data_IF_048610611299
#
_entry.id   IF_048610611299
#
_cell.length_a   1.000
_cell.length_b   1.000
_cell.length_c   1.000
_cell.angle_alpha   90.00
_cell.angle_beta   90.00
_cell.angle_gamma   90.00
#
_symmetry.space_group_name_H-M   'P 1'
#
loop_
_entity.id
_entity.type
_entity.pdbx_description
1 polymer ?
#
# COMPACT_ATOMS: atom_id res chain seq x y z
N UNK A 1 -12.78 29.30 29.99
CA UNK A 1 -14.09 29.32 30.41
C UNK A 1 -14.99 28.99 28.99
N UNK A 2 -14.96 28.35 28.25
CA UNK A 2 -15.80 27.25 28.68
C UNK A 2 -15.35 26.12 27.47
N UNK A 3 -15.14 24.81 28.15
CA UNK A 3 -14.94 23.53 27.47
C UNK A 3 -16.23 22.55 26.41
N UNK A 4 -16.32 22.46 25.64
CA UNK A 4 -17.21 21.72 25.02
C UNK A 4 -16.64 20.25 25.14
N UNK A 5 -16.26 19.09 25.60
CA UNK A 5 -16.91 18.06 25.76
C UNK A 5 -17.48 17.63 24.77
N UNK A 6 -17.54 17.04 23.76
CA UNK A 6 -18.39 16.15 22.53
C UNK A 6 -18.03 14.57 23.09
N UNK A 7 -18.77 14.46 24.11
CA UNK A 7 -18.85 12.52 24.70
C UNK A 7 -19.44 11.98 23.34
N UNK A 8 -18.94 11.36 22.80
CA UNK A 8 -19.39 10.14 21.73
C UNK A 8 -20.31 9.02 21.57
N UNK A 9 -21.66 8.76 22.05
CA UNK A 9 -22.59 8.01 22.90
C UNK A 9 -21.75 6.75 22.33
N UNK A 10 -21.62 6.17 23.03
CA UNK A 10 -21.18 4.62 23.10
C UNK A 10 -22.63 3.82 22.67
N UNK A 11 -23.08 3.79 21.32
CA UNK A 11 -24.42 2.80 21.16
C UNK A 11 -24.54 1.73 22.03
N UNK A 12 -25.41 1.72 23.81
CA UNK A 12 -25.43 0.34 24.37
C UNK A 12 -25.68 -0.75 23.51
N UNK A 13 -25.40 -1.77 22.96
CA UNK A 13 -26.38 -2.54 22.28
C UNK A 13 -26.57 -3.71 23.44
N UNK A 14 -27.66 -2.91 23.86
CA UNK A 14 -28.50 -3.86 24.93
C UNK A 14 -27.75 -5.54 24.40
N UNK A 15 -27.55 -6.12 25.31
CA UNK A 15 -27.60 -8.07 25.13
C UNK A 15 -28.99 -8.02 25.08
N UNK A 16 -29.10 -8.54 23.64
CA UNK A 16 -30.57 -9.28 23.60
C UNK A 16 -30.92 -10.23 24.27
N UNK A 17 -31.55 -10.64 24.96
CA UNK A 17 -32.42 -11.78 25.14
C UNK A 17 -32.08 -13.19 24.00
N UNK A 18 -32.63 -14.24 24.45
CA UNK A 18 -32.36 -15.05 23.45
C UNK A 18 -32.77 -14.83 22.35
N UNK A 19 -32.25 -14.84 20.96
CA UNK A 19 -33.28 -14.53 19.73
C UNK A 19 -34.13 -15.86 19.02
N UNK A 20 -35.29 -15.55 19.10
CA UNK A 20 -35.91 -16.81 18.81
C UNK A 20 -35.43 -17.07 17.70
N UNK A 21 -34.86 -18.22 17.58
CA UNK A 21 -34.42 -18.68 16.47
C UNK A 21 -35.33 -19.14 15.19
N UNK A 22 -35.38 -18.48 14.10
CA UNK A 22 -36.42 -18.60 13.10
C UNK A 22 -36.11 -19.81 12.06
N UNK A 23 -37.12 -20.80 12.15
CA UNK A 23 -36.95 -22.22 11.25
C UNK A 23 -37.61 -22.41 9.80
N UNK A 24 -37.17 -22.65 8.57
CA UNK A 24 -38.22 -23.19 8.21
C UNK A 24 -38.23 -24.85 7.76
N UNK A 25 -39.53 -25.27 7.53
CA UNK A 25 -39.78 -26.60 7.09
C UNK A 25 -40.33 -26.25 5.81
N UNK A 26 -39.77 -27.26 4.93
CA UNK A 26 -39.93 -27.96 3.62
C UNK A 26 -40.44 -29.39 3.54
N UNK A 27 -41.96 -29.26 3.34
CA UNK A 27 -42.11 -31.03 3.01
C UNK A 27 -43.27 -31.04 2.17
N UNK A 28 -43.83 -31.54 1.32
CA UNK A 28 -45.04 -31.68 0.85
C UNK A 28 -46.01 -32.21 1.70
N UNK A 29 -45.71 -33.17 2.13
CA UNK A 29 -46.86 -33.82 3.34
C UNK A 29 -47.33 -32.51 4.73
N UNK A 30 -48.89 -32.34 4.20
CA UNK A 30 -49.74 -31.16 5.24
C UNK A 30 -49.62 -31.35 6.91
N UNK A 31 -49.71 -32.75 6.99
CA UNK A 31 -49.57 -33.90 8.05
C UNK A 31 -48.62 -33.19 8.66
N UNK A 32 -47.54 -33.76 8.50
CA UNK A 32 -45.90 -33.73 8.87
C UNK A 32 -45.57 -32.00 9.13
N UNK A 33 -45.89 -31.28 8.04
CA UNK A 33 -45.60 -29.85 8.32
C UNK A 33 -46.39 -29.40 9.82
N UNK A 34 -47.91 -29.66 9.71
CA UNK A 34 -48.24 -29.07 10.90
C UNK A 34 -47.89 -29.79 12.36
N UNK A 35 -47.30 -31.19 12.35
CA UNK A 35 -47.37 -31.68 13.60
C UNK A 35 -45.70 -30.71 14.01
N UNK A 36 -44.61 -31.27 13.10
CA UNK A 36 -43.24 -30.20 13.09
C UNK A 36 -43.42 -28.80 13.96
N UNK A 37 -44.33 -28.10 12.79
CA UNK A 37 -44.46 -26.87 13.21
C UNK A 37 -45.10 -26.57 14.76
N UNK A 38 -46.05 -27.16 14.78
CA UNK A 38 -46.78 -27.26 16.52
C UNK A 38 -45.42 -27.39 17.20
N UNK A 39 -44.76 -29.18 16.82
CA UNK A 39 -44.07 -29.26 18.11
C UNK A 39 -43.11 -28.26 18.50
N UNK A 40 -41.70 -27.18 17.23
CA UNK A 40 -41.32 -26.73 17.64
C UNK A 40 -41.39 -25.46 17.87
N UNK A 41 -43.07 -25.26 17.67
CA UNK A 41 -43.39 -23.56 18.21
C UNK A 41 -43.24 -23.58 19.72
N UNK A 42 -44.11 -25.29 20.24
CA UNK A 42 -44.16 -25.41 21.61
C UNK A 42 -42.75 -24.95 22.78
N UNK A 43 -41.49 -25.11 21.27
CA UNK A 43 -40.55 -25.26 22.39
C UNK A 43 -39.81 -24.11 21.74
N UNK A 44 -40.38 -23.01 21.40
CA UNK A 44 -39.86 -21.23 21.59
C UNK A 44 -39.16 -21.19 20.18
N UNK A 45 -39.06 -21.75 18.85
CA UNK A 45 -39.29 -21.40 17.62
C UNK A 45 -40.27 -20.80 17.09
N UNK A 46 -39.66 -20.03 16.06
CA UNK A 46 -40.31 -19.47 15.63
C UNK A 46 -40.21 -20.30 13.78
N UNK A 47 -41.59 -20.55 13.66
CA UNK A 47 -41.53 -21.73 12.20
C UNK A 47 -42.36 -20.97 11.23
N UNK A 48 -41.62 -21.01 9.79
CA UNK A 48 -42.31 -20.94 8.75
C UNK A 48 -42.30 -22.26 8.24
N UNK A 49 -43.58 -22.60 7.24
CA UNK A 49 -43.65 -23.47 6.20
C UNK A 49 -44.08 -23.89 5.10
N UNK A 50 -43.37 -24.23 4.35
CA UNK A 50 -43.50 -23.75 2.86
C UNK A 50 -43.95 -25.60 2.27
N UNK A 51 -44.81 -25.55 1.42
CA UNK A 51 -45.21 -26.81 0.55
C UNK A 51 -44.26 -27.50 -0.53
N UNK A 52 -43.68 -26.37 -0.84
CA UNK A 52 -42.69 -26.93 -2.13
C UNK A 52 -41.44 -26.04 -1.80
N UNK A 53 -40.64 -26.62 -2.73
CA UNK A 53 -39.38 -25.82 -3.02
C UNK A 53 -39.31 -24.02 -3.75
N UNK A 54 -40.04 -24.05 -4.26
CA UNK A 54 -40.25 -22.37 -5.01
C UNK A 54 -41.26 -21.85 -3.84
N UNK A 55 -41.46 -21.75 -2.88
CA UNK A 55 -42.78 -21.25 -1.94
C UNK A 55 -41.38 -21.06 -0.60
N UNK A 56 -40.33 -22.32 -0.21
CA UNK A 56 -39.44 -21.83 0.77
C UNK A 56 -38.05 -21.17 -0.50
N UNK A 57 -38.02 -20.87 -1.20
CA UNK A 57 -37.05 -20.12 -2.14
C UNK A 57 -37.46 -18.61 -1.87
N UNK A 58 -39.15 -18.47 -2.35
CA UNK A 58 -39.68 -17.51 -1.32
C UNK A 58 -39.36 -16.58 0.11
N UNK A 59 -39.58 -17.38 0.82
CA UNK A 59 -39.32 -17.19 2.25
C UNK A 59 -37.55 -16.84 2.04
N UNK A 60 -37.07 -17.26 1.94
CA UNK A 60 -35.41 -17.45 2.03
C UNK A 60 -35.22 -16.28 1.53
N UNK A 61 -35.87 -15.62 0.67
CA UNK A 61 -35.24 -14.48 -0.43
C UNK A 61 -36.12 -13.03 0.64
N UNK A 62 -36.95 -13.32 1.09
CA UNK A 62 -37.21 -12.21 2.11
C UNK A 62 -37.51 -12.29 3.46
N UNK A 63 -36.64 -13.72 3.76
CA UNK A 63 -36.19 -13.80 5.63
C UNK A 63 -35.08 -13.98 6.12
N UNK A 64 -34.33 -13.99 6.92
CA UNK A 64 -33.40 -15.33 7.59
C UNK A 64 -33.45 -16.01 8.63
N UNK A 65 -33.28 -17.22 8.10
CA UNK A 65 -33.83 -18.43 9.18
C UNK A 65 -32.62 -19.29 9.51
N UNK A 66 -32.32 -19.59 10.47
CA UNK A 66 -31.21 -20.23 10.99
C UNK A 66 -30.83 -21.36 11.09
N UNK A 67 -31.86 -21.91 10.61
CA UNK A 67 -32.17 -23.83 10.03
C UNK A 67 -33.35 -24.29 8.76
N UNK A 68 -33.15 -24.88 8.03
CA UNK A 68 -34.15 -25.32 7.02
C UNK A 68 -34.28 -26.82 7.40
N UNK A 69 -35.38 -27.51 7.51
CA UNK A 69 -35.72 -29.27 7.75
C UNK A 69 -36.24 -29.37 6.67
N UNK A 70 -35.60 -30.11 5.33
CA UNK A 70 -35.96 -30.14 4.48
C UNK A 70 -36.22 -31.33 3.95
N UNK A 71 -37.48 -32.10 3.30
CA UNK A 71 -38.05 -33.37 2.92
C UNK A 71 -37.13 -33.22 1.29
N UNK A 72 -36.49 -34.88 1.62
CA UNK A 72 -35.41 -35.09 0.12
C UNK A 72 -36.84 -35.10 -1.27
N UNK A 73 -38.00 -35.90 -1.00
CA UNK A 73 -38.49 -36.41 -2.08
C UNK A 73 -39.87 -35.47 -1.94
N UNK A 74 -39.59 -34.11 -2.77
CA UNK A 74 -41.14 -33.24 -3.17
C UNK A 74 -41.55 -33.06 -4.75
N UNK A 75 -42.33 -33.05 -5.06
CA UNK A 75 -43.13 -32.69 -6.17
C UNK A 75 -42.54 -32.08 -6.83
N UNK A 76 -41.97 -32.12 -8.23
CA UNK A 76 -41.26 -30.88 -8.63
C UNK A 76 -39.58 -30.88 -8.77
N UNK A 77 -39.15 -29.92 -7.78
CA UNK A 77 -37.61 -29.44 -7.04
C UNK A 77 -37.84 -30.67 -6.23
N UNK A 78 -36.48 -31.03 -5.97
CA UNK A 78 -36.04 -32.36 -4.49
C UNK A 78 -35.78 -31.16 -4.13
N UNK A 79 -35.52 -31.87 -2.52
CA UNK A 79 -34.91 -31.20 -1.23
C UNK A 79 -33.30 -31.30 -1.85
N UNK A 80 -32.76 -32.03 -2.27
CA UNK A 80 -31.36 -32.21 -3.06
C UNK A 80 -30.88 -31.05 -3.95
N UNK A 81 -32.13 -30.86 -4.76
CA UNK A 81 -31.83 -29.70 -5.71
C UNK A 81 -31.99 -28.25 -5.13
N UNK A 82 -33.09 -28.45 -3.74
CA UNK A 82 -32.93 -26.75 -3.58
C UNK A 82 -32.05 -26.48 -2.73
N UNK A 83 -31.64 -27.37 -1.90
CA UNK A 83 -30.28 -27.36 -0.98
C UNK A 83 -29.16 -26.12 -1.19
N UNK A 84 -28.60 -26.52 -2.46
CA UNK A 84 -27.19 -25.61 -3.12
C UNK A 84 -27.80 -24.36 -3.63
N UNK A 85 -29.21 -23.64 -3.97
CA UNK A 85 -29.72 -23.01 -4.23
C UNK A 85 -30.00 -22.00 -3.28
N UNK A 86 -30.90 -23.20 -1.85
CA UNK A 86 -31.26 -22.34 -1.11
C UNK A 86 -29.96 -21.76 0.09
N UNK A 87 -28.58 -22.43 -0.04
CA UNK A 87 -27.21 -22.14 0.25
C UNK A 87 -26.17 -20.93 -0.29
N UNK A 88 -26.65 -20.93 -1.39
CA UNK A 88 -26.44 -19.29 -2.91
C UNK A 88 -26.83 -18.53 -2.10
N UNK A 89 -28.43 -18.52 -1.25
CA UNK A 89 -28.87 -17.01 -1.30
C UNK A 89 -28.60 -16.73 0.72
N UNK A 90 -28.41 -17.82 1.01
CA UNK A 90 -27.78 -17.65 2.63
C UNK A 90 -26.80 -18.29 2.81
N UNK A 91 -25.67 -18.41 2.92
CA UNK A 91 -24.32 -19.13 2.88
C UNK A 91 -24.16 -19.81 4.78
N UNK A 92 -25.22 -18.89 5.33
CA UNK A 92 -24.91 -19.44 6.54
C UNK A 92 -26.16 -20.45 7.21
N UNK A 93 -27.05 -20.30 6.31
CA UNK A 93 -28.46 -21.51 6.12
C UNK A 93 -27.95 -22.44 6.66
N UNK A 94 -28.31 -23.24 7.86
CA UNK A 94 -28.44 -24.89 8.29
C UNK A 94 -28.98 -25.54 7.63
N UNK A 95 -28.87 -26.42 7.22
CA UNK A 95 -29.66 -27.47 6.46
C UNK A 95 -29.96 -28.64 7.34
N UNK A 96 -31.22 -29.64 7.71
CA UNK A 96 -31.15 -30.88 8.23
C UNK A 96 -32.38 -31.58 6.83
N UNK A 97 -31.24 -32.54 7.03
CA UNK A 97 -32.98 -33.53 5.26
C UNK A 97 -33.52 -34.44 6.14
N UNK A 98 -34.40 -34.32 5.89
CA UNK A 98 -35.50 -35.51 6.21
C UNK A 98 -35.31 -37.05 4.98
N UNK A 99 -35.48 -37.70 5.13
CA UNK A 99 -35.26 -39.14 4.48
C UNK A 99 -36.15 -40.33 4.80
N UNK A 100 -36.29 -40.95 3.83
CA UNK A 100 -37.12 -42.26 4.05
C UNK A 100 -36.43 -43.38 4.57
N UNK A 101 -36.93 -44.19 5.27
CA UNK A 101 -35.61 -45.56 5.80
C UNK A 101 -35.14 -46.30 5.12
N UNK A 102 -35.11 -46.44 3.84
CA UNK A 102 -34.77 -47.29 2.79
C UNK A 102 -33.38 -46.51 1.70
N UNK A 103 -33.17 -45.62 1.77
CA UNK A 103 -32.11 -44.54 1.27
C UNK A 103 -31.12 -44.09 1.87
N UNK A 104 -30.60 -44.95 2.15
CA UNK A 104 -29.02 -45.04 2.58
C UNK A 104 -28.19 -44.72 1.77
N UNK A 105 -27.97 -44.47 -0.02
CA UNK A 105 -27.16 -43.70 -0.63
C UNK A 105 -27.82 -41.79 -0.43
N UNK A 106 -28.96 -42.34 -0.49
CA UNK A 106 -29.41 -40.68 -0.04
C UNK A 106 -29.25 -39.55 1.05
N UNK A 107 -28.97 -40.09 1.79
CA UNK A 107 -27.40 -39.92 3.09
C UNK A 107 -26.46 -39.21 2.48
N UNK A 108 -25.83 -39.87 1.85
CA UNK A 108 -24.48 -39.00 1.57
C UNK A 108 -24.51 -38.30 0.37
N UNK A 109 -25.83 -38.73 -0.47
CA UNK A 109 -26.40 -37.17 -1.08
C UNK A 109 -26.30 -36.05 -0.85
N UNK A 110 -27.22 -35.76 0.58
CA UNK A 110 -27.82 -34.79 1.14
C UNK A 110 -26.34 -34.09 2.00
N UNK A 111 -25.53 -34.73 2.17
CA UNK A 111 -24.37 -34.09 3.09
C UNK A 111 -23.42 -33.73 1.95
N UNK A 112 -23.26 -34.28 0.62
CA UNK A 112 -23.00 -33.72 -0.34
C UNK A 112 -23.55 -33.31 -1.15
N UNK A 113 -25.20 -32.64 -1.03
CA UNK A 113 -25.42 -31.24 -1.43
C UNK A 113 -25.31 -30.16 -0.46
N UNK A 114 -24.85 -30.59 0.39
CA UNK A 114 -24.57 -29.22 1.62
C UNK A 114 -25.54 -28.89 3.21
N UNK A 115 -26.09 -30.10 3.26
CA UNK A 115 -26.68 -30.68 4.16
C UNK A 115 -26.00 -30.62 5.57
N UNK A 116 -26.15 -30.24 7.03
CA UNK A 116 -25.84 -30.27 7.83
C UNK A 116 -25.32 -31.81 8.62
N UNK A 117 -26.84 -32.33 8.42
CA UNK A 117 -27.40 -33.54 9.25
C UNK A 117 -28.40 -33.78 8.32
N UNK A 118 -28.80 -35.03 8.20
CA UNK A 118 -30.10 -35.99 7.91
C UNK A 118 -30.70 -36.76 9.23
N UNK A 119 -32.66 -37.12 9.46
CA UNK A 119 -33.12 -37.73 10.22
C UNK A 119 -34.03 -38.43 9.20
N UNK A 120 -34.09 -40.12 9.87
CA UNK A 120 -34.93 -40.88 8.76
C UNK A 120 -36.46 -40.58 8.94
N UNK A 121 -36.98 -40.95 8.21
CA UNK A 121 -38.56 -40.70 8.56
C UNK A 121 -39.06 -42.24 9.21
N UNK A 122 -40.65 -42.27 10.01
CA UNK A 122 -40.64 -41.25 11.00
C UNK A 122 -39.91 -40.71 11.35
N UNK A 123 -39.81 -39.54 11.78
CA UNK A 123 -38.76 -38.89 12.66
C UNK A 123 -39.08 -38.59 14.13
N UNK A 124 -38.73 -39.06 15.10
CA UNK A 124 -38.68 -38.98 16.44
C UNK A 124 -38.03 -37.73 17.15
N UNK A 125 -39.43 -36.95 17.75
CA UNK A 125 -38.84 -35.68 18.16
C UNK A 125 -38.39 -35.42 19.24
N UNK A 126 -37.65 -36.17 19.79
CA UNK A 126 -36.20 -36.26 20.70
C UNK A 126 -34.79 -36.06 19.72
N UNK A 127 -34.78 -36.95 18.54
CA UNK A 127 -33.92 -36.65 18.17
C UNK A 127 -33.84 -35.82 16.95
N UNK A 128 -35.47 -35.20 16.46
CA UNK A 128 -34.94 -33.79 16.18
C UNK A 128 -34.37 -32.65 16.67
N UNK A 129 -35.21 -32.72 17.99
CA UNK A 129 -34.82 -31.86 18.87
C UNK A 129 -33.39 -31.60 18.74
N UNK A 130 -32.52 -32.61 19.26
CA UNK A 130 -31.14 -33.08 19.57
C UNK A 130 -29.82 -32.62 18.23
N UNK A 131 -30.76 -32.90 17.02
CA UNK A 131 -30.39 -32.57 15.68
C UNK A 131 -30.36 -31.08 15.57
N UNK A 132 -31.36 -30.83 16.04
CA UNK A 132 -31.21 -28.47 15.48
C UNK A 132 -30.37 -27.96 16.54
N UNK A 133 -30.77 -28.69 17.31
CA UNK A 133 -29.60 -27.82 18.69
C UNK A 133 -27.85 -27.99 18.13
N UNK A 134 -27.34 -29.47 18.22
CA UNK A 134 -26.68 -30.02 17.50
C UNK A 134 -26.11 -28.77 16.16
N UNK A 135 -26.42 -28.71 14.86
CA UNK A 135 -26.77 -28.29 13.96
C UNK A 135 -26.54 -26.57 13.60
N UNK A 136 -27.57 -25.92 14.87
CA UNK A 136 -27.68 -24.86 15.09
C UNK A 136 -26.25 -24.41 15.43
N UNK A 137 -25.91 -25.11 16.45
CA UNK A 137 -25.12 -24.72 17.64
C UNK A 137 -23.49 -24.31 16.62
N UNK A 138 -23.47 -25.50 15.73
CA UNK A 138 -22.22 -25.79 14.65
C UNK A 138 -22.13 -24.76 13.83
N UNK A 139 -23.57 -23.67 12.92
CA UNK A 139 -23.83 -23.45 12.65
C UNK A 139 -23.45 -21.69 12.93
N UNK A 140 -23.94 -21.14 14.33
CA UNK A 140 -23.55 -20.05 15.15
C UNK A 140 -21.64 -20.13 15.79
N UNK A 141 -21.29 -21.02 15.72
CA UNK A 141 -19.80 -21.33 15.97
C UNK A 141 -19.46 -20.69 14.92
N UNK A 142 -19.56 -21.22 13.44
CA UNK A 142 -18.89 -20.93 11.90
C UNK A 142 -19.10 -19.47 11.67
N UNK A 143 -20.00 -18.93 11.92
CA UNK A 143 -20.65 -17.57 11.82
C UNK A 143 -19.35 -16.83 12.45
N UNK A 144 -20.04 -16.70 14.11
CA UNK A 144 -19.21 -16.15 15.09
C UNK A 144 -17.57 -16.32 14.42
N UNK A 145 -17.04 -17.49 14.19
CA UNK A 145 -15.32 -17.39 14.18
C UNK A 145 -15.27 -16.46 12.87
N UNK A 146 -16.03 -16.69 11.48
CA UNK A 146 -16.00 -15.54 10.06
C UNK A 146 -16.09 -14.14 10.43
N UNK A 147 -16.91 -13.84 11.55
CA UNK A 147 -17.31 -12.63 11.85
C UNK A 147 -15.42 -11.92 12.79
N UNK A 148 -15.12 -12.96 13.55
CA UNK A 148 -14.40 -12.51 14.28
C UNK A 148 -12.64 -12.55 13.11
N UNK A 149 -12.85 -13.68 11.99
CA UNK A 149 -11.40 -13.90 11.03
C UNK A 149 -11.84 -12.28 10.15
N UNK A 150 -13.10 -11.38 10.10
CA UNK A 150 -13.49 -10.37 8.84
C UNK A 150 -12.98 -9.37 9.88
N UNK A 151 -13.00 -9.09 11.09
CA UNK A 151 -12.38 -8.19 11.53
C UNK A 151 -11.27 -8.11 11.80
N UNK A 152 -10.53 -9.41 12.34
CA UNK A 152 -9.21 -9.18 12.21
C UNK A 152 -8.62 -9.06 11.12
N UNK A 153 -8.55 -9.39 9.62
CA UNK A 153 -8.80 -8.93 8.66
C UNK A 153 -8.81 -7.16 8.53
N UNK A 154 -9.84 -6.88 8.89
CA UNK A 154 -9.84 -5.65 8.50
C UNK A 154 -8.67 -4.24 9.25
N UNK A 155 -8.76 -4.82 10.66
CA UNK A 155 -7.77 -4.47 11.66
C UNK A 155 -6.25 -4.87 11.31
N UNK A 156 -5.62 -5.52 10.71
CA UNK A 156 -4.76 -6.07 10.13
C UNK A 156 -4.51 -4.75 8.83
N UNK A 157 -5.46 -4.62 8.25
CA UNK A 157 -5.09 -3.97 7.10
C UNK A 157 -5.18 -2.47 7.26
N UNK A 158 -5.92 -2.00 8.38
CA UNK A 158 -5.93 -0.38 8.67
C UNK A 158 -4.34 -0.32 8.96
N UNK A 159 -3.81 -1.64 10.46
CA UNK A 159 -2.57 -0.92 10.91
C UNK A 159 -1.84 -1.20 10.11
N UNK A 160 -1.65 -1.97 8.88
CA UNK A 160 -0.39 -1.70 8.23
C UNK A 160 -0.56 -0.48 7.09
N UNK A 161 -1.36 -0.11 7.08
CA UNK A 161 -1.90 1.22 6.23
C UNK A 161 -1.66 2.24 7.07
N UNK A 162 -1.75 2.46 8.66
CA UNK A 162 -1.47 3.30 9.41
C UNK A 162 0.52 3.35 9.27
N UNK A 163 0.73 2.08 9.60
CA UNK A 163 2.11 2.05 9.72
C UNK A 163 3.23 2.42 8.47
N UNK A 164 2.60 1.92 7.27
CA UNK A 164 2.99 2.66 5.99
C UNK A 164 3.26 4.45 6.05
N UNK A 165 1.85 4.56 6.70
CA UNK A 165 2.04 6.35 6.49
C UNK A 165 2.88 6.86 7.68
N UNK A 166 2.70 6.32 8.73
CA UNK A 166 3.94 6.80 9.26
C UNK A 166 6.02 6.59 9.45
N UNK A 167 5.67 5.65 8.50
CA UNK A 167 7.12 5.38 8.11
C UNK A 167 7.40 5.89 7.12
N UNK A 168 6.23 6.70 6.07
CA UNK A 168 6.99 7.63 5.28
C UNK A 168 7.18 9.35 5.52
N UNK A 169 6.11 9.14 7.11
CA UNK A 169 6.39 10.54 7.69
C UNK A 169 7.20 10.49 8.00
N UNK A 170 8.21 9.55 8.93
CA UNK A 170 9.79 9.56 9.80
C UNK A 170 10.77 9.44 8.33
N UNK A 171 10.10 8.99 7.52
CA UNK A 171 11.20 8.92 6.37
C UNK A 171 11.45 10.61 5.61
N UNK A 172 10.34 11.03 5.17
CA UNK A 172 10.44 12.37 5.12
C UNK A 172 11.24 13.09 5.58
N UNK A 173 10.48 13.43 6.93
CA UNK A 173 11.31 14.11 8.39
C UNK A 173 12.95 13.89 8.28
N UNK A 174 13.24 12.72 8.21
CA UNK A 174 14.89 12.22 8.20
C UNK A 174 15.20 13.11 6.96
N UNK A 175 14.64 12.85 5.78
CA UNK A 175 15.77 13.46 4.54
C UNK A 175 15.41 15.15 4.79
N UNK A 176 14.69 15.56 5.34
CA UNK A 176 14.12 17.20 5.29
C UNK A 176 15.43 17.31 6.41
N UNK A 177 15.53 16.72 7.54
CA UNK A 177 16.37 17.04 8.53
C UNK A 177 18.13 16.95 7.86
N UNK A 178 18.37 16.33 7.55
CA UNK A 178 19.90 16.12 6.93
C UNK A 178 19.96 17.35 5.85
N UNK A 179 18.51 17.72 4.90
CA UNK A 179 18.95 18.77 3.86
C UNK A 179 18.83 19.97 4.42
N UNK A 180 18.32 19.96 5.56
CA UNK A 180 18.47 21.42 6.81
C UNK A 180 20.16 21.97 6.57
N UNK A 181 20.78 20.39 7.64
CA UNK A 181 21.96 20.20 8.26
C UNK A 181 22.91 20.35 7.18
N UNK A 182 22.88 20.50 5.77
CA UNK A 182 23.67 20.34 4.63
C UNK A 182 23.24 22.28 4.22
N UNK A 183 22.12 22.73 4.09
CA UNK A 183 21.88 24.54 4.21
C UNK A 183 22.60 25.09 5.09
N UNK A 184 22.42 24.65 6.17
CA UNK A 184 23.25 25.23 7.46
C UNK A 184 24.54 25.43 7.43
N UNK A 185 25.42 23.97 6.30
CA UNK A 185 26.26 24.17 6.59
C UNK A 185 26.97 24.73 5.13
N UNK A 186 26.37 25.28 4.30
CA UNK A 186 26.21 26.00 2.64
C UNK A 186 26.36 27.33 3.42
N UNK A 187 25.47 28.02 4.10
CA UNK A 187 25.42 29.13 4.55
C UNK A 187 26.77 29.41 5.40
N UNK A 188 27.59 28.87 5.78
CA UNK A 188 29.30 29.54 6.31
C UNK A 188 29.50 30.03 4.97
N UNK A 189 29.59 29.78 3.86
CA UNK A 189 30.09 30.15 2.88
C UNK A 189 29.10 31.11 1.82
N UNK A 190 29.16 32.33 1.73
CA UNK A 190 28.42 32.97 1.06
C UNK A 190 28.51 32.64 -0.54
N UNK A 191 29.37 32.16 -0.99
CA UNK A 191 29.35 31.15 -2.50
C UNK A 191 28.84 30.05 -2.70
N UNK A 192 28.36 29.44 -1.54
CA UNK A 192 27.40 27.90 -1.45
C UNK A 192 26.16 28.30 -0.83
N UNK A 193 25.87 29.44 -0.21
CA UNK A 193 24.59 29.29 0.09
C UNK A 193 23.34 28.93 -0.80
N UNK A 194 22.74 27.88 -0.39
CA UNK A 194 21.25 27.49 -0.95
C UNK A 194 21.65 26.50 -2.29
N UNK A 195 23.18 25.78 -2.58
CA UNK A 195 23.37 25.75 -3.63
C UNK A 195 22.69 24.34 -4.19
N UNK A 196 22.63 23.36 -3.05
CA UNK A 196 21.79 22.04 -3.11
C UNK A 196 20.12 22.43 -3.19
N UNK A 197 19.76 23.08 -2.81
CA UNK A 197 18.57 23.62 -3.32
C UNK A 197 17.95 23.78 -4.76
N UNK A 198 19.19 24.35 -5.32
CA UNK A 198 19.58 24.89 -7.10
C UNK A 198 19.56 24.06 -7.55
N UNK A 199 20.70 23.52 -7.37
CA UNK A 199 20.77 22.14 -8.28
C UNK A 199 19.41 21.00 -8.05
N UNK A 200 18.56 21.11 -6.78
CA UNK A 200 17.32 20.01 -6.95
C UNK A 200 16.56 20.93 -7.99
N UNK A 201 16.19 21.99 -7.79
CA UNK A 201 15.36 22.83 -8.66
C UNK A 201 16.09 22.31 -10.61
N UNK A 202 17.24 22.72 -10.23
CA UNK A 202 17.48 21.85 -12.57
C UNK A 202 17.32 21.00 -12.26
N UNK A 203 18.04 19.79 -11.44
CA UNK A 203 17.34 18.35 -11.49
C UNK A 203 16.53 17.73 -11.69
N UNK A 204 15.26 18.22 -11.14
CA UNK A 204 13.99 17.77 -11.26
C UNK A 204 13.23 18.35 -12.60
N UNK A 205 14.02 20.00 -12.85
CA UNK A 205 13.34 20.32 -14.54
C UNK A 205 14.37 19.51 -15.32
N UNK A 206 15.06 19.01 -15.37
CA UNK A 206 15.81 18.21 -16.76
C UNK A 206 14.62 16.25 -16.40
N UNK A 207 14.64 16.19 -15.04
CA UNK A 207 14.10 14.76 -14.98
C UNK A 207 12.86 14.54 -15.60
N UNK A 208 11.85 15.67 -15.23
CA UNK A 208 10.47 16.13 -15.86
C UNK A 208 10.64 16.46 -17.67
N UNK A 209 12.12 17.04 -18.01
CA UNK A 209 11.89 17.21 -18.99
C UNK A 209 12.28 16.06 -20.55
N UNK A 210 13.30 14.97 -19.32
CA UNK A 210 13.24 13.76 -19.75
C UNK A 210 12.28 13.03 -20.02
N UNK A 211 11.08 13.09 -19.09
CA UNK A 211 9.65 12.58 -19.31
C UNK A 211 10.09 11.11 -18.24
N UNK A 212 10.63 11.42 -16.80
CA UNK A 212 10.80 10.64 -16.08
C UNK A 212 9.80 10.34 -15.21
N UNK A 213 9.36 9.23 -15.02
CA UNK A 213 7.91 8.70 -14.42
C UNK A 213 8.33 9.52 -12.66
N UNK A 214 7.14 10.47 -12.12
CA UNK A 214 7.08 11.37 -10.83
C UNK A 214 7.98 10.53 -9.79
N UNK A 215 7.77 9.25 -9.21
CA UNK A 215 8.84 9.14 -8.66
C UNK A 215 10.37 9.32 -8.76
N UNK A 216 10.88 8.77 -10.06
CA UNK A 216 12.00 9.51 -10.25
C UNK A 216 12.53 10.73 -10.03
N UNK A 217 11.52 11.63 -10.93
CA UNK A 217 11.94 13.36 -10.43
C UNK A 217 12.17 13.35 -8.72
N UNK A 218 10.92 12.94 -8.05
CA UNK A 218 11.23 13.02 -6.93
C UNK A 218 12.69 12.40 -6.05
N UNK A 219 12.84 11.23 -6.33
CA UNK A 219 14.10 10.73 -6.28
C UNK A 219 15.63 11.15 -6.55
N UNK A 220 15.40 11.88 -8.01
CA UNK A 220 16.26 12.81 -8.23
C UNK A 220 16.54 14.46 -7.79
N UNK A 221 15.39 14.94 -7.26
CA UNK A 221 15.51 15.84 -6.51
C UNK A 221 16.02 15.91 -4.87
N UNK A 222 15.35 14.65 -4.22
CA UNK A 222 16.23 14.30 -3.30
C UNK A 222 17.58 13.95 -3.08
N UNK A 223 17.95 13.27 -3.79
CA UNK A 223 19.31 12.75 -4.09
C UNK A 223 19.73 14.31 -4.38
N UNK A 224 19.53 15.43 -4.69
CA UNK A 224 20.15 16.66 -5.60
C UNK A 224 20.55 17.23 -4.04
N UNK A 225 19.48 17.63 -2.96
CA UNK A 225 19.69 18.20 -1.35
C UNK A 225 20.29 17.59 -0.90
N UNK A 226 20.58 16.33 -1.17
CA UNK A 226 21.43 15.28 -0.10
C UNK A 226 23.11 15.04 -0.43
N UNK A 227 23.04 15.18 -2.14
CA UNK A 227 24.47 14.84 -2.55
C UNK A 227 25.81 15.54 -2.00
N UNK A 228 25.57 16.58 -1.51
CA UNK A 228 27.33 16.98 -1.10
C UNK A 228 27.36 16.73 1.01
N UNK A 229 26.07 16.58 1.43
CA UNK A 229 26.17 15.99 2.73
C UNK A 229 27.55 15.49 3.67
N UNK A 230 28.33 14.87 3.10
CA UNK A 230 29.64 14.39 3.28
C UNK A 230 30.86 15.87 2.97
N UNK A 231 30.47 16.54 2.60
CA UNK A 231 31.24 17.83 3.05
C UNK A 231 31.51 18.73 4.10
N UNK A 232 30.05 18.28 4.92
CA UNK A 232 30.39 18.75 6.55
C UNK A 232 31.77 18.00 7.26
N UNK A 233 32.63 16.84 6.86
CA UNK A 233 33.59 16.40 7.54
C UNK A 233 34.95 16.98 6.64
N UNK A 234 35.29 17.94 5.73
CA UNK A 234 35.63 18.66 5.00
C UNK A 234 36.38 19.69 6.51
N UNK A 235 37.13 19.69 6.08
CA UNK A 235 38.34 20.87 6.59
C UNK A 235 37.71 22.51 6.18
N UNK A 236 37.21 23.66 6.87
CA UNK A 236 36.79 24.63 6.46
C UNK A 236 37.95 24.96 5.38
N UNK A 237 39.48 25.17 5.66
CA UNK A 237 40.29 25.58 5.12
C UNK A 237 40.87 24.46 3.70
N UNK A 238 39.63 23.67 3.33
CA UNK A 238 40.31 23.11 2.33
C UNK A 238 38.94 23.33 1.18
N UNK A 239 38.06 23.23 1.92
CA UNK A 239 36.56 23.53 1.42
C UNK A 239 36.75 25.37 0.88
N UNK A 240 37.60 26.60 1.77
CA UNK A 240 37.23 27.63 1.34
C UNK A 240 38.47 28.02 0.99
N UNK A 241 39.76 27.58 0.21
CA UNK A 241 41.16 27.91 -0.19
C UNK A 241 40.95 28.91 -0.99
N UNK A 242 40.89 30.20 -0.96
CA UNK A 242 41.50 30.84 -2.49
C UNK A 242 42.86 30.50 -3.15
N UNK A 243 42.11 29.73 -4.08
CA UNK A 243 43.14 29.18 -5.18
C UNK A 243 43.04 28.18 -5.67
N UNK A 244 43.74 27.36 -6.34
CA UNK A 244 43.87 25.62 -6.47
C UNK A 244 44.05 24.89 -5.88
N UNK A 245 43.19 23.64 -5.56
CA UNK A 245 43.62 22.73 -4.51
C UNK A 245 45.18 21.56 -4.94
N UNK A 246 45.37 20.97 -3.89
CA UNK A 246 46.61 20.23 -4.22
C UNK A 246 45.93 19.09 -5.08
N UNK A 247 46.85 17.96 -5.40
CA UNK A 247 46.51 16.64 -5.36
C UNK A 247 46.01 15.64 -4.58
N UNK A 248 46.49 16.00 -2.81
CA UNK A 248 46.18 15.91 -1.99
C UNK A 248 44.67 15.96 -1.43
N UNK A 249 44.44 17.32 -1.49
CA UNK A 249 43.42 18.48 -1.19
C UNK A 249 41.98 17.76 -1.82
N UNK A 250 42.53 17.60 -3.17
CA UNK A 250 41.44 17.22 -4.30
C UNK A 250 41.13 15.56 -3.34
N UNK A 251 42.26 15.10 -3.59
CA UNK A 251 42.00 13.57 -2.87
C UNK A 251 40.69 13.59 -1.57
N UNK A 252 40.91 14.55 -0.89
CA UNK A 252 39.84 15.01 0.37
C UNK A 252 38.94 14.99 0.06
N UNK A 253 38.54 16.17 -0.88
CA UNK A 253 37.28 16.66 -1.43
C UNK A 253 36.33 15.44 -2.20
N UNK A 254 36.97 14.68 -2.66
CA UNK A 254 36.55 13.53 -3.18
C UNK A 254 35.75 12.52 -1.89
N UNK A 255 36.54 12.28 -0.99
CA UNK A 255 36.03 11.22 0.14
C UNK A 255 34.85 11.74 0.35
N UNK A 256 34.14 13.09 0.64
CA UNK A 256 32.87 13.50 0.18
C UNK A 256 31.96 12.66 0.18
N UNK A 257 31.75 11.85 -0.90
CA UNK A 257 30.73 11.10 -1.60
C UNK A 257 30.91 9.73 -0.64
N UNK A 258 32.14 8.98 -0.38
CA UNK A 258 31.84 8.23 0.55
C UNK A 258 31.65 8.37 2.02
N UNK A 259 31.64 9.34 2.55
CA UNK A 259 31.33 9.89 3.56
C UNK A 259 29.96 10.32 3.38
N UNK A 260 29.59 11.14 2.73
CA UNK A 260 27.80 11.41 2.39
C UNK A 260 27.10 10.14 2.66
N UNK A 261 27.61 9.00 2.23
CA UNK A 261 26.78 7.28 2.23
C UNK A 261 26.67 6.87 3.35
N UNK A 262 27.85 7.43 3.94
CA UNK A 262 28.10 6.53 5.56
C UNK A 262 27.06 7.48 6.04
N UNK A 263 26.77 8.64 6.26
CA UNK A 263 26.19 9.77 6.47
C UNK A 263 24.09 9.42 6.41
N UNK A 264 24.24 8.80 4.86
CA UNK A 264 23.14 8.20 4.72
C UNK A 264 22.73 6.94 4.79
N UNK A 265 23.49 6.14 4.99
CA UNK A 265 23.17 4.67 5.31
C UNK A 265 22.13 4.09 6.40
N UNK A 266 21.86 5.12 7.48
CA UNK A 266 20.68 4.76 7.90
C UNK A 266 19.05 5.01 7.14
N UNK A 267 19.32 5.58 5.92
CA UNK A 267 17.97 5.54 4.52
C UNK A 267 17.92 4.81 3.93
N UNK A 268 18.28 3.53 4.18
CA UNK A 268 18.66 2.08 3.30
C UNK A 268 17.57 2.14 2.16
N UNK A 269 16.56 2.32 2.64
CA UNK A 269 14.80 2.75 1.76
C UNK A 269 15.28 3.26 0.45
N UNK A 270 16.12 4.39 0.23
CA UNK A 270 16.31 5.29 -0.19
C UNK A 270 16.77 4.86 -1.63
N UNK A 271 17.19 3.76 -1.68
CA UNK A 271 18.35 2.87 -2.54
C UNK A 271 18.85 3.42 -3.72
N UNK A 272 17.57 3.90 -4.41
CA UNK A 272 18.13 4.94 -5.71
C UNK A 272 18.94 6.02 -5.84
N UNK A 273 17.78 6.68 -4.37
CA UNK A 273 18.65 8.20 -4.07
C UNK A 273 20.18 7.78 -3.58
N UNK A 274 20.81 7.20 -3.09
CA UNK A 274 21.49 6.47 -2.48
C UNK A 274 22.90 6.44 -3.75
N UNK A 275 22.13 5.56 -4.63
CA UNK A 275 23.28 5.31 -6.06
C UNK A 275 23.11 6.41 -6.68
N UNK A 276 22.00 8.03 -6.87
CA UNK A 276 22.30 8.62 -7.94
C UNK A 276 23.53 9.48 -6.91
N UNK A 277 23.36 9.85 -5.64
CA UNK A 277 24.48 10.39 -4.65
C UNK A 277 25.34 9.78 -4.81
N UNK A 278 26.08 8.89 -4.98
CA UNK A 278 27.14 8.08 -5.11
C UNK A 278 27.68 8.44 -6.93
N UNK A 279 26.97 8.33 -8.01
CA UNK A 279 27.50 8.80 -9.01
C UNK A 279 27.37 10.54 -9.16
N UNK A 280 27.35 10.89 -8.79
CA UNK A 280 26.78 12.31 -9.34
C UNK A 280 28.13 12.99 -9.35
N UNK A 281 29.59 12.82 -9.62
CA UNK A 281 30.34 13.05 -10.03
C UNK A 281 31.19 12.52 -11.21
N UNK A 282 30.68 10.91 -11.45
CA UNK A 282 30.61 10.00 -12.45
C UNK A 282 30.47 10.93 -13.80
N UNK A 283 31.60 11.14 -14.64
CA UNK A 283 31.82 11.55 -16.29
C UNK A 283 31.37 10.38 -16.75
N UNK A 284 30.40 10.89 -18.26
CA UNK A 284 30.28 10.29 -19.45
C UNK A 284 31.20 9.22 -19.87
N UNK A 285 32.15 9.51 -19.90
CA UNK A 285 33.43 9.15 -20.40
C UNK A 285 33.95 7.84 -19.48
N UNK A 286 34.17 7.87 -18.31
CA UNK A 286 34.19 7.63 -17.23
C UNK A 286 35.89 7.80 -16.55
N UNK A 287 35.94 9.35 -16.52
CA UNK A 287 37.38 10.05 -16.32
C UNK A 287 36.51 10.67 -14.73
N UNK A 288 35.46 10.29 -14.63
CA UNK A 288 34.46 10.56 -12.82
C UNK A 288 35.27 9.78 -11.93
N UNK A 289 34.53 10.08 -10.66
CA UNK A 289 34.73 9.27 -9.58
C UNK A 289 33.64 9.15 -8.96
N UNK A 290 33.36 8.27 -8.23
CA UNK A 290 34.33 7.56 -6.93
C UNK A 290 34.87 6.05 -7.83
N UNK A 291 33.97 5.90 -8.77
CA UNK A 291 34.01 4.39 -9.19
C UNK A 291 35.11 4.64 -10.85
N UNK A 292 34.82 5.61 -11.19
CA UNK A 292 35.39 5.49 -12.38
C UNK A 292 34.22 4.51 -13.63
N UNK A 293 33.04 4.58 -13.69
CA UNK A 293 32.26 4.16 -14.54
C UNK A 293 31.89 5.01 -15.90
N UNK A 294 30.98 4.38 -16.78
CA UNK A 294 31.14 5.35 -17.72
C UNK A 294 29.63 5.16 -18.38
N UNK A 295 29.24 5.85 -19.05
CA UNK A 295 27.86 5.85 -20.09
C UNK A 295 26.76 5.48 -19.17
N UNK A 296 26.20 4.25 -19.75
CA UNK A 296 24.69 4.16 -18.59
C UNK A 296 24.98 3.00 -17.62
N UNK A 297 26.31 2.77 -17.55
CA UNK A 297 26.36 2.32 -16.07
C UNK A 297 26.57 3.17 -14.85
N UNK A 298 26.48 4.34 -15.65
CA UNK A 298 26.13 5.35 -14.02
C UNK A 298 24.67 5.57 -14.07
N UNK A 299 24.55 5.92 -12.82
CA UNK A 299 22.74 5.81 -12.63
C UNK A 299 22.26 7.11 -13.39
N UNK A 300 20.95 6.64 -13.25
CA UNK A 300 20.36 8.20 -14.89
C UNK A 300 20.03 9.05 -13.78
N UNK A 301 19.83 9.08 -12.56
CA UNK A 301 19.94 10.06 -11.45
C UNK A 301 21.45 10.58 -11.13
N UNK A 302 22.36 10.56 -11.48
CA UNK A 302 23.76 10.55 -11.03
C UNK A 302 24.35 11.36 -12.50
N UNK A 303 23.75 11.02 -13.92
CA UNK A 303 24.04 11.66 -15.15
C UNK A 303 23.16 12.90 -15.15
N UNK A 304 22.06 12.86 -14.26
CA UNK A 304 20.95 14.30 -14.23
C UNK A 304 22.18 15.65 -13.45
N UNK A 305 22.75 14.69 -12.07
CA UNK A 305 23.05 15.37 -10.73
C UNK A 305 24.43 15.88 -11.63
N UNK A 306 25.13 15.43 -12.15
CA UNK A 306 26.24 15.69 -12.74
C UNK A 306 26.23 16.84 -13.70
N UNK A 307 24.92 17.35 -14.46
CA UNK A 307 25.14 18.12 -15.31
C UNK A 307 23.93 19.15 -14.60
N UNK A 308 23.16 19.15 -13.91
CA UNK A 308 22.61 20.20 -12.74
C UNK A 308 23.54 20.87 -11.72
N UNK A 309 24.82 20.04 -10.92
CA UNK A 309 25.71 20.31 -10.22
C UNK A 309 26.85 21.16 -11.06
N UNK A 310 27.06 21.24 -12.00
CA UNK A 310 27.88 21.52 -13.16
C UNK A 310 27.29 23.15 -13.56
N UNK A 311 26.25 22.75 -14.15
CA UNK A 311 25.25 24.07 -14.52
C UNK A 311 25.61 25.23 -13.38
N UNK A 312 24.64 24.99 -11.95
CA UNK A 312 24.92 25.67 -10.63
C UNK A 312 26.49 26.32 -10.23
N UNK A 313 27.55 24.99 -10.68
CA UNK A 313 28.70 25.52 -10.42
C UNK A 313 29.20 26.61 -11.22
N UNK A 314 28.75 26.81 -12.85
CA UNK A 314 29.72 27.67 -13.26
C UNK A 314 28.43 29.33 -13.60
N UNK A 315 27.37 28.99 -13.09
CA UNK A 315 26.73 30.05 -13.02
C UNK A 315 26.41 30.45 -11.78
N UNK A 316 27.08 30.37 -10.83
CA UNK A 316 27.11 30.69 -9.27
C UNK A 316 28.88 31.39 -9.09
N UNK A 317 28.59 32.86 -8.90
CA UNK A 317 29.91 33.30 -8.44
C UNK A 317 30.76 32.74 -7.20
N UNK A 318 31.53 32.63 -7.55
CA UNK A 318 33.47 31.89 -6.83
C UNK A 318 34.38 32.84 -6.01
N UNK A 319 34.60 32.61 -4.81
CA UNK A 319 35.49 33.30 -4.38
C UNK A 319 37.01 33.64 -5.67
N UNK A 320 37.25 32.74 -6.48
CA UNK A 320 38.34 33.13 -7.09
C UNK A 320 37.96 32.82 -8.84
N UNK A 321 36.37 32.91 -9.29
CA UNK A 321 36.12 33.32 -10.11
C UNK A 321 34.40 34.03 -10.57
N UNK A 322 33.86 35.01 -11.52
CA UNK A 322 32.99 35.62 -11.51
C UNK A 322 31.54 34.40 -12.11
N UNK A 323 30.46 34.39 -11.87
CA UNK A 323 29.97 33.53 -12.43
C UNK A 323 29.61 33.83 -13.92
N UNK A 324 29.60 32.93 -14.71
CA UNK A 324 29.62 32.91 -16.10
C UNK A 324 27.95 33.19 -16.30
N UNK A 325 27.65 33.47 -17.34
CA UNK A 325 26.54 34.01 -18.40
C UNK A 325 25.28 32.58 -18.51
N UNK A 326 24.26 33.12 -18.72
CA UNK A 326 23.45 31.34 -19.61
C UNK A 326 24.20 30.76 -20.63
N UNK A 327 23.94 31.70 -21.27
CA UNK A 327 24.55 31.52 -22.61
C UNK A 327 26.30 30.78 -22.59
N UNK A 328 26.92 31.17 -22.46
CA UNK A 328 28.09 30.77 -22.12
C UNK A 328 28.43 29.57 -21.16
N UNK A 329 27.80 29.64 -20.12
CA UNK A 329 27.79 27.86 -19.44
C UNK A 329 27.02 27.01 -20.20
N UNK A 330 25.97 26.99 -20.97
CA UNK A 330 25.29 26.35 -22.60
C UNK A 330 26.46 25.67 -23.44
N UNK A 331 26.97 26.93 -23.44
CA UNK A 331 28.37 26.62 -24.58
C UNK A 331 29.26 25.60 -23.84
N UNK A 332 29.73 26.03 -22.83
CA UNK A 332 30.55 25.71 -22.15
C UNK A 332 30.42 23.92 -22.03
N UNK A 333 29.18 23.57 -21.18
CA UNK A 333 28.28 22.45 -21.32
C UNK A 333 28.42 21.53 -22.85
N UNK A 334 28.23 22.22 -23.72
CA UNK A 334 28.60 21.78 -25.06
C UNK A 334 29.66 21.20 -25.35
N UNK A 335 30.40 22.08 -25.29
CA UNK A 335 31.77 21.31 -25.49
C UNK A 335 32.27 20.53 -24.62
N UNK A 336 31.70 20.00 -23.70
CA UNK A 336 31.49 18.70 -22.80
C UNK A 336 30.50 17.03 -22.68
N UNK A 337 29.89 17.60 -24.05
CA UNK A 337 28.92 16.31 -24.46
C UNK A 337 29.42 15.38 -24.61
N UNK A 338 29.58 14.23 -24.25
CA UNK A 338 30.00 12.73 -24.61
C UNK A 338 31.14 12.64 -23.75
N UNK A 339 31.68 13.66 -22.94
CA UNK A 339 33.33 13.59 -21.87
C UNK A 339 32.19 13.39 -20.26
N UNK A 340 31.89 15.14 -20.59
CA UNK A 340 31.60 15.39 -19.02
C UNK A 340 29.97 14.87 -19.02
N UNK A 341 29.21 15.06 -19.80
CA UNK A 341 27.84 14.87 -19.17
C UNK A 341 27.33 14.15 -20.56
N UNK A 342 26.47 13.37 -19.85
CA UNK A 342 25.72 12.51 -21.09
C UNK A 342 24.97 13.57 -22.41
N UNK A 343 25.09 13.43 -23.83
CA UNK A 343 24.20 13.74 -24.81
C UNK A 343 22.53 14.01 -24.35
N UNK A 344 21.75 12.92 -24.09
CA UNK A 344 20.52 13.09 -23.60
C UNK A 344 19.93 13.54 -22.41
N UNK A 345 20.80 13.92 -21.60
CA UNK A 345 20.91 15.07 -20.23
C UNK A 345 20.96 16.26 -20.33
N UNK A 346 21.84 16.76 -21.82
CA UNK A 346 22.13 17.78 -22.31
C UNK A 346 21.45 18.80 -22.78
N UNK A 347 20.58 17.88 -24.08
CA UNK A 347 19.66 18.26 -24.54
C UNK A 347 18.46 19.07 -23.42
N UNK A 348 18.06 17.94 -22.62
CA UNK A 348 16.85 18.42 -21.66
C UNK A 348 17.26 19.58 -20.86
N UNK A 349 18.52 19.60 -20.28
CA UNK A 349 19.24 21.06 -19.67
C UNK A 349 18.91 21.92 -20.73
N UNK A 350 19.40 22.24 -21.87
CA UNK A 350 19.37 23.18 -22.88
C UNK A 350 17.92 23.51 -23.18
N UNK A 351 16.98 22.77 -23.39
CA UNK A 351 15.05 23.06 -23.19
C UNK A 351 15.12 23.59 -22.03
N UNK A 352 15.62 23.19 -20.97
CA UNK A 352 15.03 23.79 -19.36
C UNK A 352 15.19 25.53 -19.47
N UNK A 353 16.82 25.74 -19.86
CA UNK A 353 17.50 26.53 -20.22
C UNK A 353 16.71 27.67 -21.08
N UNK A 354 16.42 27.37 -22.32
CA UNK A 354 15.93 28.04 -22.86
C UNK A 354 14.28 28.41 -22.86
N UNK A 355 13.47 28.02 -21.89
CA UNK A 355 12.06 27.91 -21.61
C UNK A 355 12.06 28.57 -20.46
N UNK A 356 13.19 29.29 -19.98
CA UNK A 356 13.42 30.18 -18.77
C UNK A 356 13.13 29.47 -17.38
N UNK A 357 12.73 28.06 -17.16
CA UNK A 357 12.29 27.49 -16.08
C UNK A 357 13.35 27.25 -14.77
N UNK A 358 14.73 28.05 -15.40
CA UNK A 358 15.65 28.70 -14.10
C UNK A 358 15.94 29.97 -14.33
N UNK A 359 14.69 30.70 -14.32
CA UNK A 359 15.30 32.22 -13.91
C UNK A 359 14.87 32.39 -12.51
N UNK A 360 15.74 32.97 -11.73
CA UNK A 360 15.94 32.83 -10.57
C UNK A 360 16.71 31.80 -9.30
N UNK A 361 17.34 30.52 -10.41
CA UNK A 361 18.22 29.51 -9.86
C UNK A 361 19.10 29.80 -9.96
N UNK A 362 19.74 30.82 -11.39
CA UNK A 362 20.70 30.88 -11.07
C UNK A 362 21.28 32.57 -10.47
N UNK A 363 22.35 32.29 -9.73
CA UNK A 363 22.42 33.43 -8.63
C UNK A 363 22.91 34.77 -9.37
N UNK A 364 22.27 36.23 -9.27
CA UNK A 364 22.75 37.43 -9.91
C UNK A 364 24.25 37.53 -9.43
#
# INVERSE_FOLDING_TARGET
>A
MSESTSSGSLSNRVIGGPEMKRLLIVDDEETIRLALSKFLRSRGYDVDAAEAAPTALAFLQHGHYSLMLCDIRMPGMSGLELVPIAREIDSDLAVIMLTALNDAPTAAESISAGAMEYLTKPVDLQDLLGAIERVVHRRDLAVEQRNVERLIEREVARRTADLERERSSAMSASVDTIAHLVAMHESKDPYLTGTSTRVAAIARAIAEEMGLPEEWVEQVATAARLHDVGKIALRDAVLNKPGALSAEEFEQVKDHVRIGLEILAPLRQLREVLEFVRDHHEHWDGSGYPQGIMGEHISIGGRILCAADSFIALTSRRAYRPAMSLEDTVDYLAAHVGGLIEPAVYLALQTVVAEKRVLGLAAD
#
